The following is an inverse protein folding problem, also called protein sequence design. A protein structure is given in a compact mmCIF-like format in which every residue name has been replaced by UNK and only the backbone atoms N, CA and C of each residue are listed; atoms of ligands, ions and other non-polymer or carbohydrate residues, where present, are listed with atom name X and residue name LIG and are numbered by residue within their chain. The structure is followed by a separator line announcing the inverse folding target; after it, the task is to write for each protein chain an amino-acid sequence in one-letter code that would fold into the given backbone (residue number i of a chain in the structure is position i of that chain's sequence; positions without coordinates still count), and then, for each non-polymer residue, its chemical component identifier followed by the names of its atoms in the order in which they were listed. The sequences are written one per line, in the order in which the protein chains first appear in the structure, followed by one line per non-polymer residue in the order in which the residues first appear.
data_IF_168232572433
#
_entry.id   IF_168232572433
#
_cell.length_a   1.000
_cell.length_b   1.000
_cell.length_c   1.000
_cell.angle_alpha   90.00
_cell.angle_beta   90.00
_cell.angle_gamma   90.00
#
_symmetry.space_group_name_H-M   'P 1'
#
loop_
_entity.id
_entity.type
_entity.pdbx_description
1 polymer ?
#
# COMPACT_ATOMS: atom_id res chain seq x y z
N UNK A 1 -6.96 -13.34 13.15
CA UNK A 1 -5.92 -11.95 13.09
C UNK A 1 -4.88 -11.74 11.90
N UNK A 2 -5.65 -11.09 11.20
CA UNK A 2 -4.68 -11.35 9.64
C UNK A 2 -3.16 -10.84 9.97
N UNK A 3 -1.88 -10.49 9.35
CA UNK A 3 -1.04 -9.99 10.00
C UNK A 3 -1.13 -8.53 9.16
N UNK A 4 -0.52 -7.61 10.14
CA UNK A 4 -0.12 -6.26 9.61
C UNK A 4 0.40 -6.42 8.14
N UNK A 5 1.66 -7.01 8.09
CA UNK A 5 1.88 -6.51 6.56
C UNK A 5 1.05 -7.18 5.12
N UNK A 6 0.20 -8.30 5.74
CA UNK A 6 -0.54 -8.44 4.57
C UNK A 6 -1.98 -7.60 4.12
N UNK A 7 -2.40 -6.71 5.22
CA UNK A 7 -2.93 -5.41 5.35
C UNK A 7 -2.27 -4.28 4.86
N UNK A 8 -0.83 -3.97 4.88
CA UNK A 8 0.00 -3.15 4.06
C UNK A 8 0.04 -3.53 2.80
N UNK A 9 0.48 -4.79 1.87
CA UNK A 9 0.44 -5.16 1.14
C UNK A 9 -0.92 -4.75 -0.12
N UNK A 10 -2.13 -5.62 0.78
CA UNK A 10 -3.30 -4.93 0.12
C UNK A 10 -3.52 -4.00 -0.14
N UNK A 11 -3.67 -2.51 0.96
CA UNK A 11 -3.98 -1.42 0.85
C UNK A 11 -3.15 -0.83 -0.56
N UNK A 12 -1.67 -1.57 -0.12
CA UNK A 12 -0.81 -0.57 -1.24
C UNK A 12 -1.23 -1.24 -2.74
N UNK A 13 -1.78 -2.23 -2.99
CA UNK A 13 -2.29 -3.02 -4.62
C UNK A 13 -3.75 -2.37 -4.60
N UNK A 14 -4.81 -2.00 -3.84
CA UNK A 14 -5.83 -1.61 -4.25
C UNK A 14 -5.95 -0.02 -4.10
N UNK A 15 -5.09 0.81 -3.45
CA UNK A 15 -4.49 2.37 -3.79
C UNK A 15 -4.19 2.62 -5.31
N UNK A 16 -3.03 1.59 -5.59
CA UNK A 16 -2.44 1.97 -7.01
C UNK A 16 -3.13 1.46 -8.09
N UNK A 17 -4.64 0.25 -7.75
CA UNK A 17 -5.49 -0.13 -8.93
C UNK A 17 -6.64 1.20 -9.16
N UNK A 18 -6.80 1.86 -8.12
CA UNK A 18 -7.78 2.36 -8.13
C UNK A 18 -7.69 3.68 -8.21
N UNK A 19 -6.29 4.50 -8.26
CA UNK A 19 -5.87 5.68 -8.38
C UNK A 19 -4.95 6.05 -9.25
N UNK A 20 -3.80 4.85 -9.12
CA UNK A 20 -3.19 5.01 -10.15
C UNK A 20 -1.59 6.39 -9.40
N UNK A 21 -2.20 6.49 -8.31
CA UNK A 21 -0.77 7.36 -7.55
C UNK A 21 0.22 6.97 -7.02
N UNK A 22 1.38 7.34 -6.63
CA UNK A 22 2.68 7.01 -6.10
C UNK A 22 2.54 7.84 -4.39
N UNK A 23 1.62 8.96 -4.62
CA UNK A 23 1.63 9.57 -3.03
C UNK A 23 0.13 9.03 -2.70
N UNK A 24 0.28 8.35 -1.15
CA UNK A 24 -0.82 7.55 -0.80
C UNK A 24 -1.78 8.89 0.05
N UNK A 25 -2.78 8.60 -0.46
CA UNK A 25 -4.02 10.03 -0.19
C UNK A 25 -4.73 9.27 1.57
N UNK A 26 -4.19 10.05 2.41
CA UNK A 26 -4.39 10.54 3.73
C UNK A 26 -6.10 10.20 4.13
N UNK A 27 -6.94 10.32 2.89
CA UNK A 27 -8.36 10.11 3.37
C UNK A 27 -8.94 8.30 3.20
N UNK A 28 -8.40 8.17 1.81
CA UNK A 28 -8.25 6.89 1.30
C UNK A 28 -8.07 5.72 2.40
N UNK A 29 -6.38 6.03 3.09
CA UNK A 29 -5.94 5.03 3.71
C UNK A 29 -6.61 5.27 5.39
N UNK A 30 -7.60 6.13 5.47
CA UNK A 30 -8.21 6.14 7.03
C UNK A 30 -9.38 5.84 7.07
N UNK A 31 -10.26 5.47 5.75
CA UNK A 31 -11.04 4.71 5.53
C UNK A 31 -10.69 3.30 5.21
N UNK A 32 -9.79 2.88 4.65
CA UNK A 32 -9.51 1.59 4.62
C UNK A 32 -8.77 0.95 6.27
N UNK A 33 -8.43 1.62 6.74
CA UNK A 33 -7.96 1.12 8.05
C UNK A 33 -9.33 0.91 9.01
N UNK A 34 -10.37 2.01 8.92
CA UNK A 34 -11.82 1.77 9.05
C UNK A 34 -12.18 0.36 8.69
N UNK A 35 -12.32 0.11 7.81
CA UNK A 35 -13.40 -1.12 7.00
C UNK A 35 -12.57 -2.09 7.05
N UNK A 36 -11.40 -2.09 7.23
CA UNK A 36 -10.70 -3.65 6.97
C UNK A 36 -10.89 -3.99 8.76
N UNK A 37 -10.40 -3.44 9.46
CA UNK A 37 -10.75 -3.55 11.07
C UNK A 37 -8.74 -3.47 11.16
N UNK A 38 -8.43 -2.87 10.76
CA UNK A 38 -6.97 -2.95 10.51
C UNK A 38 -6.45 -2.45 12.35
N UNK A 39 -7.43 -1.26 13.50
CA UNK A 39 -7.22 -1.11 14.47
C UNK A 39 -7.44 -1.81 15.51
N UNK A 40 -8.95 -3.13 15.00
CA UNK A 40 -9.49 -4.40 15.94
C UNK A 40 -7.93 -5.38 16.15
N UNK A 41 -7.41 -5.93 14.75
CA UNK A 41 -6.47 -6.81 14.42
C UNK A 41 -5.17 -6.60 15.05
N UNK A 42 -4.76 -5.14 14.88
CA UNK A 42 -3.87 -4.40 15.81
C UNK A 42 -3.25 -3.09 16.36
N UNK A 43 -4.09 -3.05 17.51
CA UNK A 43 -4.64 -1.53 18.23
C UNK A 43 -3.54 -1.04 18.71
N UNK A 44 -2.39 -1.79 18.55
CA UNK A 44 -0.76 -1.15 18.89
C UNK A 44 -0.58 -0.72 17.94
N UNK A 45 -0.59 -0.35 16.39
CA UNK A 45 0.00 0.42 15.33
C UNK A 45 -1.59 1.71 15.20
N UNK A 46 -0.61 2.73 14.95
CA UNK A 46 -1.50 4.00 14.70
C UNK A 46 -2.06 4.03 13.15
N UNK A 47 -3.13 4.86 13.00
CA UNK A 47 -3.02 5.21 11.56
C UNK A 47 -2.07 5.66 10.88
N UNK A 48 -0.99 6.46 11.87
CA UNK A 48 -0.06 7.58 10.82
C UNK A 48 1.34 6.23 10.74
N UNK A 49 1.41 5.32 11.24
CA UNK A 49 2.43 3.94 11.62
C UNK A 49 1.90 3.37 10.50
N UNK A 50 0.47 3.38 10.15
CA UNK A 50 0.25 3.00 9.13
C UNK A 50 0.04 2.88 7.46
N UNK A 51 -0.07 4.62 7.89
CA UNK A 51 0.27 5.36 6.27
C UNK A 51 1.66 5.11 5.97
N UNK A 52 2.60 5.12 6.74
CA UNK A 52 3.97 5.22 6.44
C UNK A 52 4.22 3.93 6.08
N UNK A 53 3.73 2.96 6.23
CA UNK A 53 4.16 1.52 6.49
C UNK A 53 3.62 1.27 4.72
N UNK A 54 2.06 1.46 4.43
CA UNK A 54 1.41 1.59 3.04
C UNK A 54 2.20 2.40 1.59
N UNK A 55 2.60 3.87 2.40
CA UNK A 55 3.20 4.39 1.35
C UNK A 55 4.61 3.87 1.11
N UNK A 56 5.28 3.26 1.67
CA UNK A 56 6.77 2.70 1.63
C UNK A 56 6.35 1.32 0.73
N UNK A 57 5.32 0.68 1.01
CA UNK A 57 5.09 -0.54 0.12
C UNK A 57 4.51 -0.12 -1.75
N UNK A 58 4.17 0.95 -1.49
CA UNK A 58 3.26 1.55 -2.80
C UNK A 58 4.61 1.86 -3.58
N UNK A 59 5.63 2.73 -2.79
CA UNK A 59 6.93 3.18 -3.78
C UNK A 59 7.69 2.07 -4.23
N UNK A 60 8.08 1.01 -3.22
CA UNK A 60 8.56 -0.01 -3.68
C UNK A 60 7.87 -1.14 -4.84
N UNK A 61 6.45 -1.02 -4.76
CA UNK A 61 5.51 -1.60 -5.85
C UNK A 61 5.68 -0.97 -7.55
N UNK A 62 5.43 0.14 -7.27
CA UNK A 62 5.86 1.00 -8.75
C UNK A 62 7.39 1.21 -9.01
N UNK A 63 8.18 0.59 -8.35
CA UNK A 63 9.43 0.80 -8.39
C UNK A 63 9.81 -0.24 -9.33
N UNK A 64 9.48 -1.61 -8.25
CA UNK A 64 9.54 -3.17 -9.29
C UNK A 64 8.72 -3.05 -10.47
N UNK A 65 7.08 -2.28 -10.34
CA UNK A 65 6.94 -2.46 -11.88
C UNK A 65 7.62 -1.73 -12.85
N UNK A 66 8.11 -0.49 -12.47
CA UNK A 66 8.95 0.47 -13.31
C UNK A 66 10.12 -0.24 -14.00
N UNK A 67 10.86 -1.23 -13.14
CA UNK A 67 12.01 -1.84 -13.33
C UNK A 67 11.67 -2.61 -14.12
N UNK A 68 10.59 -3.51 -14.16
CA UNK A 68 9.67 -4.58 -14.79
C UNK A 68 9.85 -4.12 -16.19
N UNK A 69 8.93 -3.02 -16.45
CA UNK A 69 8.76 -2.37 -17.74
C UNK A 69 9.85 -2.12 -18.60
N UNK A 70 11.02 -1.55 -17.61
CA UNK A 70 12.17 -1.31 -17.79
C UNK A 70 12.91 -2.43 -18.60
N UNK A 71 13.14 -3.32 -18.54
CA UNK A 71 13.84 -4.67 -18.77
C UNK A 71 12.91 -5.45 -19.81
N UNK A 72 11.48 -5.08 -19.79
CA UNK A 72 11.12 -5.45 -21.31
C UNK A 72 11.51 -5.18 -22.33
N UNK A 73 11.78 -3.61 -22.03
CA UNK A 73 11.46 -2.98 -22.97
C UNK A 73 13.35 -2.72 -23.81
N UNK A 74 14.18 -3.23 -22.97
CA UNK A 74 15.34 -3.27 -23.37
C UNK A 74 15.53 -4.83 -24.16
N UNK A 75 14.60 -5.31 -24.28
CA UNK A 75 14.52 -7.27 -24.62
C UNK A 75 13.76 -7.16 -25.98
N UNK A 76 13.49 -5.69 -26.26
CA UNK A 76 13.00 -6.13 -27.76
C UNK A 76 13.75 -5.15 -28.67
#
# INVERSE_FOLDING_TARGET
MRKLSDYVEIAAEEYWQETGKDELDSLWIAEFYQDCGVLDDHPEHDLVGFYALVQKALTRNIRRAEKLARLQQSRR
#
